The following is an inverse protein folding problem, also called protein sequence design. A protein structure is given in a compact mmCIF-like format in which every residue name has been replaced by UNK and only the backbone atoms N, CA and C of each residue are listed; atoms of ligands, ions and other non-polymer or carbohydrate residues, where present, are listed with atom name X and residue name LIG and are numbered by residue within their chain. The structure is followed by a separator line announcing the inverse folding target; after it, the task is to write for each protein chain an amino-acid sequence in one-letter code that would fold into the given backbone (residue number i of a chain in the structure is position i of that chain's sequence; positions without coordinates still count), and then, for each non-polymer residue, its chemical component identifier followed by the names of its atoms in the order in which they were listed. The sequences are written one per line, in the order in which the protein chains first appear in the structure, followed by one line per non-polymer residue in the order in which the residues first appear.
data_IF_121035807703
#
_entry.id   IF_121035807703
#
_cell.length_a   1.000
_cell.length_b   1.000
_cell.length_c   1.000
_cell.angle_alpha   90.00
_cell.angle_beta   90.00
_cell.angle_gamma   90.00
#
_symmetry.space_group_name_H-M   'P 1'
#
loop_
_entity.id
_entity.type
_entity.pdbx_description
1 polymer ?
#
# COMPACT_ATOMS: atom_id res chain seq x y z
N UNK A 1 -3.79 4.25 4.88
CA UNK A 1 -3.46 3.77 6.34
C UNK A 1 -4.15 3.63 7.58
N UNK A 2 -3.51 1.82 7.85
CA UNK A 2 -4.13 1.39 9.28
C UNK A 2 -3.81 1.80 10.21
N UNK A 3 -3.10 2.78 10.46
CA UNK A 3 -2.56 3.63 11.25
C UNK A 3 -3.68 4.93 11.64
N UNK A 4 -4.02 5.41 10.76
CA UNK A 4 -5.42 6.85 10.59
C UNK A 4 -6.24 6.08 11.30
N UNK A 5 -6.67 7.64 12.42
CA UNK A 5 -7.77 7.39 13.47
C UNK A 5 -8.49 8.50 13.35
N UNK A 6 -9.74 8.65 14.08
CA UNK A 6 -10.50 9.40 15.08
C UNK A 6 -10.62 10.54 13.63
N UNK A 7 -10.14 12.15 14.30
CA UNK A 7 -11.06 13.14 13.11
C UNK A 7 -10.23 13.03 11.99
N UNK A 8 -9.17 12.90 11.92
CA UNK A 8 -8.04 12.80 10.40
C UNK A 8 -8.95 11.58 9.70
N UNK A 9 -9.14 10.62 10.34
CA UNK A 9 -9.85 8.93 9.60
C UNK A 9 -11.64 9.55 9.12
N UNK A 10 -12.42 10.27 10.10
CA UNK A 10 -13.56 10.98 9.56
C UNK A 10 -13.38 12.11 8.41
N UNK A 11 -12.34 13.08 8.74
CA UNK A 11 -11.80 13.69 7.26
C UNK A 11 -11.99 13.29 6.16
N UNK A 12 -10.81 12.07 5.63
CA UNK A 12 -10.12 11.24 4.72
C UNK A 12 -11.37 10.60 3.89
N UNK A 13 -12.35 9.96 5.02
CA UNK A 13 -13.71 9.06 4.07
C UNK A 13 -14.68 10.38 4.29
N UNK A 14 -14.86 11.48 4.58
CA UNK A 14 -16.22 12.72 4.46
C UNK A 14 -15.65 13.23 3.10
N UNK A 15 -14.35 13.32 2.73
CA UNK A 15 -13.50 14.37 1.94
C UNK A 15 -13.90 13.80 0.56
N UNK A 16 -13.57 12.19 0.61
CA UNK A 16 -13.14 11.19 -0.20
C UNK A 16 -14.48 11.28 -0.61
N UNK A 17 -15.88 11.52 0.05
CA UNK A 17 -17.27 11.01 -0.56
C UNK A 17 -17.62 8.85 -0.45
N UNK A 18 -16.70 8.73 0.66
CA UNK A 18 -16.68 7.17 0.61
C UNK A 18 -18.12 6.62 0.71
N UNK A 19 -18.84 5.71 -0.04
CA UNK A 19 -19.66 5.32 -0.35
C UNK A 19 -19.47 3.74 0.70
N UNK A 20 -18.56 3.16 0.63
CA UNK A 20 -18.17 1.56 1.05
C UNK A 20 -17.03 1.92 1.82
N UNK A 21 -16.72 0.94 2.83
CA UNK A 21 -15.55 0.90 3.52
C UNK A 21 -15.21 -0.34 3.11
N UNK A 22 -13.59 -1.00 2.86
CA UNK A 22 -13.18 -2.48 3.14
C UNK A 22 -11.72 -2.53 3.73
N UNK A 23 -11.93 -3.00 4.87
CA UNK A 23 -11.25 -3.15 5.88
C UNK A 23 -10.55 -4.63 6.49
N UNK A 24 -9.36 -4.45 7.22
CA UNK A 24 -8.91 -5.59 7.87
C UNK A 24 -9.70 -5.48 9.39
N UNK A 25 -9.78 -6.77 10.03
CA UNK A 25 -10.82 -6.20 11.18
C UNK A 25 -9.84 -5.74 12.47
N UNK A 26 -8.58 -5.61 12.37
CA UNK A 26 -8.38 -4.78 13.20
C UNK A 26 -7.92 -3.06 12.97
N UNK A 27 -8.68 -2.97 12.11
CA UNK A 27 -9.17 -1.28 11.79
C UNK A 27 -10.40 -0.64 12.49
N UNK A 28 -11.37 -1.93 12.48
CA UNK A 28 -12.65 -1.92 12.80
C UNK A 28 -12.79 -1.25 14.01
N UNK A 29 -11.94 -1.00 15.02
CA UNK A 29 -12.30 -0.07 16.02
C UNK A 29 -11.94 1.12 15.97
N UNK A 30 -11.42 1.75 14.61
CA UNK A 30 -11.16 2.90 14.77
C UNK A 30 -12.44 3.53 13.60
N UNK A 31 -13.02 2.60 12.75
CA UNK A 31 -14.17 2.93 11.66
C UNK A 31 -15.34 3.12 12.16
N UNK A 32 -15.74 1.87 13.01
CA UNK A 32 -16.96 1.93 13.92
C UNK A 32 -17.67 2.67 14.64
N UNK A 33 -16.66 4.11 15.74
CA UNK A 33 -17.40 5.05 16.31
C UNK A 33 -17.30 6.14 15.14
N UNK A 34 -16.73 6.00 13.62
CA UNK A 34 -17.12 6.93 12.74
C UNK A 34 -18.65 6.87 11.79
N UNK A 35 -18.88 5.47 12.00
CA UNK A 35 -20.06 5.50 10.98
C UNK A 35 -21.14 6.24 11.12
N UNK A 36 -21.49 6.42 12.52
CA UNK A 36 -22.83 7.41 12.82
C UNK A 36 -22.68 8.80 12.03
N UNK A 37 -21.11 9.14 11.97
CA UNK A 37 -21.07 10.78 11.21
C UNK A 37 -20.31 10.66 10.24
N UNK A 38 -20.88 9.20 9.89
CA UNK A 38 -20.43 9.41 7.93
C UNK A 38 -21.74 8.94 7.41
N UNK A 39 -22.80 9.18 7.46
CA UNK A 39 -24.10 8.85 6.39
C UNK A 39 -24.77 8.46 5.36
N UNK A 40 -22.88 8.84 4.22
CA UNK A 40 -22.91 8.41 3.33
C UNK A 40 -21.83 7.21 3.29
N UNK A 41 -21.39 6.92 4.41
CA UNK A 41 -20.99 5.09 4.13
C UNK A 41 -22.19 3.81 4.51
N UNK A 42 -22.38 3.66 3.44
CA UNK A 42 -23.87 2.54 3.22
C UNK A 42 -23.15 1.34 3.61
N UNK A 43 -22.20 0.95 3.30
CA UNK A 43 -21.87 -0.57 3.98
C UNK A 43 -20.27 -0.58 4.29
N UNK A 44 -20.05 -1.67 4.74
CA UNK A 44 -18.36 -2.16 5.57
C UNK A 44 -18.09 -3.18 5.14
N UNK A 45 -17.20 -3.77 4.49
CA UNK A 45 -16.92 -4.92 4.40
C UNK A 45 -15.44 -4.93 5.18
N UNK A 46 -14.94 -6.65 5.68
CA UNK A 46 -14.11 -7.13 6.73
C UNK A 46 -13.29 -8.17 6.44
N UNK A 47 -11.93 -8.86 6.26
CA UNK A 47 -11.31 -9.85 6.46
C UNK A 47 -10.89 -10.04 7.67
N UNK A 48 -10.93 -11.45 8.27
CA UNK A 48 -9.92 -11.75 9.55
C UNK A 48 -8.66 -11.61 8.96
N UNK A 49 -8.21 -10.82 10.19
CA UNK A 49 -6.42 -11.65 10.30
C UNK A 49 -6.15 -11.89 11.35
N UNK A 50 -4.79 -12.55 11.84
CA UNK A 50 -4.22 -12.88 13.24
C UNK A 50 -3.77 -11.90 14.07
N UNK A 51 -4.54 -10.47 13.72
CA UNK A 51 -4.59 -9.15 14.36
C UNK A 51 -5.34 -9.08 15.02
N UNK A 52 -6.51 -9.21 14.43
CA UNK A 52 -7.96 -9.26 14.91
C UNK A 52 -7.96 -9.58 16.34
N UNK A 53 -8.97 -8.50 17.20
CA UNK A 53 -9.12 -8.83 18.51
C UNK A 53 -10.70 -9.64 18.88
N UNK A 54 -10.99 -9.79 17.76
CA UNK A 54 -12.77 -10.01 18.15
C UNK A 54 -13.13 -10.82 17.11
N UNK A 55 -13.82 -12.07 16.48
CA UNK A 55 -14.79 -12.35 15.54
C UNK A 55 -15.05 -11.33 14.88
N UNK A 56 -15.32 -11.21 13.05
CA UNK A 56 -16.11 -10.06 12.87
C UNK A 56 -17.55 -10.32 13.14
N UNK A 57 -18.07 -11.19 13.34
CA UNK A 57 -19.63 -11.36 13.54
C UNK A 57 -20.11 -10.41 14.96
N UNK A 58 -19.03 -10.14 15.27
CA UNK A 58 -19.28 -9.07 16.67
C UNK A 58 -19.43 -7.59 16.05
N UNK A 59 -19.06 -7.29 14.83
CA UNK A 59 -19.04 -5.98 14.38
C UNK A 59 -20.49 -5.72 13.91
N UNK A 60 -21.38 -5.09 14.44
CA UNK A 60 -22.14 -4.31 13.63
C UNK A 60 -22.25 -4.11 12.51
N UNK A 61 -23.06 -4.53 11.31
CA UNK A 61 -23.33 -4.16 10.05
C UNK A 61 -21.71 -4.09 8.74
N UNK A 62 -20.83 -5.06 9.50
CA UNK A 62 -20.08 -5.65 8.96
C UNK A 62 -19.87 -7.15 8.40
N UNK A 63 -19.50 -6.85 7.02
CA UNK A 63 -20.00 -8.14 6.18
C UNK A 63 -18.70 -8.93 6.16
N UNK A 64 -18.42 -10.00 6.40
CA UNK A 64 -17.11 -10.77 6.48
C UNK A 64 -17.07 -10.77 4.54
N UNK A 65 -16.01 -10.14 4.25
CA UNK A 65 -15.09 -10.46 2.61
C UNK A 65 -15.53 -11.67 2.35
N UNK A 66 -14.97 -12.58 3.08
CA UNK A 66 -14.57 -13.65 2.78
C UNK A 66 -15.70 -14.62 2.50
N UNK A 67 -16.77 -14.55 3.32
CA UNK A 67 -17.93 -15.25 2.72
C UNK A 67 -18.95 -14.40 1.38
N UNK A 68 -18.77 -13.38 1.11
CA UNK A 68 -18.70 -13.00 -0.31
C UNK A 68 -18.21 -13.34 -1.28
N UNK A 69 -16.64 -14.05 -1.49
CA UNK A 69 -16.25 -14.55 -2.66
C UNK A 69 -17.50 -15.41 -3.29
N UNK A 70 -17.56 -15.12 -4.52
CA UNK A 70 -18.05 -16.47 -4.96
C UNK A 70 -17.17 -17.17 -5.49
N UNK A 71 -18.23 -18.90 -5.27
CA UNK A 71 -17.35 -19.98 -5.36
C UNK A 71 -17.02 -20.25 -6.93
N UNK A 72 -17.12 -19.68 -7.62
CA UNK A 72 -16.50 -19.27 -9.04
C UNK A 72 -16.58 -18.03 -9.63
N UNK A 73 -15.09 -17.94 -10.22
CA UNK A 73 -15.34 -16.60 -11.15
C UNK A 73 -16.39 -16.16 -12.05
N UNK A 74 -16.62 -15.08 -11.79
CA UNK A 74 -17.53 -14.58 -13.05
C UNK A 74 -16.83 -14.38 -14.25
N UNK A 75 -17.14 -14.31 -15.73
CA UNK A 75 -16.58 -13.87 -16.85
C UNK A 75 -16.80 -12.09 -16.29
N UNK A 76 -15.84 -11.75 -15.94
CA UNK A 76 -16.36 -9.87 -15.71
C UNK A 76 -16.08 -9.65 -17.27
N UNK A 77 -16.60 -9.04 -17.90
CA UNK A 77 -16.44 -7.80 -19.40
C UNK A 77 -15.73 -7.07 -19.11
N UNK A 78 -14.73 -6.98 -20.28
CA UNK A 78 -14.03 -5.46 -20.45
C UNK A 78 -14.47 -4.36 -20.17
N UNK A 79 -14.59 -3.78 -19.34
CA UNK A 79 -15.02 -2.33 -19.52
C UNK A 79 -14.08 -1.29 -20.08
N UNK A 80 -15.01 -0.84 -20.91
CA UNK A 80 -14.12 0.55 -21.49
C UNK A 80 -14.26 1.53 -20.77
N UNK A 81 -13.02 1.83 -20.29
CA UNK A 81 -12.57 2.88 -19.46
C UNK A 81 -12.21 4.11 -19.76
N UNK A 82 -12.86 5.02 -19.65
CA UNK A 82 -12.30 6.79 -19.60
C UNK A 82 -11.75 6.84 -19.00
N UNK A 83 -9.79 6.85 -19.51
CA UNK A 83 -8.43 7.25 -19.07
C UNK A 83 -8.21 8.02 -18.20
N UNK A 84 -9.08 8.85 -18.18
CA UNK A 84 -9.09 11.08 -17.60
C UNK A 84 -10.10 10.79 -16.32
N UNK A 85 -10.87 9.40 -16.05
CA UNK A 85 -11.59 9.40 -14.80
C UNK A 85 -10.64 8.89 -13.81
N UNK A 86 -11.30 9.48 -12.67
CA UNK A 86 -10.52 8.96 -11.13
C UNK A 86 -10.15 7.42 -11.05
N UNK A 87 -9.37 6.73 -10.92
CA UNK A 87 -8.59 5.60 -10.57
C UNK A 87 -8.44 5.60 -8.98
N UNK A 88 -8.53 6.75 -8.03
CA UNK A 88 -7.64 6.54 -6.51
C UNK A 88 -7.54 8.11 -6.53
N UNK A 89 -7.82 7.90 -5.01
CA UNK A 89 -7.42 9.18 -3.93
C UNK A 89 -6.09 8.57 -3.23
N UNK A 90 -5.16 9.36 -3.26
CA UNK A 90 -4.05 9.32 -2.38
C UNK A 90 -4.18 10.45 -1.29
N UNK A 91 -4.57 9.96 0.18
CA UNK A 91 -4.28 11.33 1.23
C UNK A 91 -2.48 11.56 1.37
N UNK A 92 -2.13 12.27 1.19
CA UNK A 92 -0.72 13.06 1.55
C UNK A 92 -1.07 13.79 3.57
N UNK A 93 0.20 13.49 4.07
CA UNK A 93 0.14 14.34 5.51
C UNK A 93 0.72 15.88 4.82
N UNK A 94 -0.49 16.66 4.84
CA UNK A 94 -0.36 18.38 4.87
C UNK A 94 0.78 18.67 5.58
N UNK A 95 1.34 19.45 5.48
CA UNK A 95 2.07 20.24 6.46
C UNK A 95 1.49 21.32 7.23
N UNK A 96 0.66 21.92 6.88
CA UNK A 96 -0.40 23.19 7.63
C UNK A 96 -1.64 22.72 7.52
N UNK A 97 -2.09 21.17 8.47
CA UNK A 97 -3.40 21.02 8.41
C UNK A 97 -4.33 19.75 7.90
N UNK A 98 -5.11 19.43 7.14
CA UNK A 98 -5.82 18.25 6.84
C UNK A 98 -5.07 17.75 6.17
N UNK A 99 -5.16 16.18 6.06
CA UNK A 99 -4.64 15.77 4.60
C UNK A 99 -5.39 16.16 3.54
N UNK A 100 -4.18 15.94 2.53
CA UNK A 100 -4.78 16.55 1.03
C UNK A 100 -4.61 15.10 0.07
N UNK A 101 -5.68 15.69 -0.46
CA UNK A 101 -6.46 14.18 -0.88
C UNK A 101 -5.64 13.99 -2.77
N UNK A 102 -5.07 13.96 -3.27
CA UNK A 102 -4.17 13.86 -4.92
C UNK A 102 -5.36 12.75 -5.73
N UNK A 103 -5.90 13.00 -6.45
CA UNK A 103 -6.70 12.30 -7.34
C UNK A 103 -5.36 11.52 -8.62
N UNK A 104 -5.69 10.32 -8.50
CA UNK A 104 -4.93 9.74 -9.71
C UNK A 104 -5.64 9.53 -10.44
N UNK A 105 -5.46 9.86 -12.12
CA UNK A 105 -6.48 9.17 -12.96
C UNK A 105 -5.81 7.70 -13.48
N UNK A 106 -6.44 6.80 -14.15
CA UNK A 106 -5.87 5.82 -14.90
C UNK A 106 -5.11 5.84 -15.79
N UNK A 107 -5.06 7.33 -16.63
CA UNK A 107 -4.15 7.38 -17.86
C UNK A 107 -2.16 8.03 -16.41
N UNK A 108 -2.78 8.53 -15.74
CA UNK A 108 -1.54 9.00 -14.64
C UNK A 108 -1.13 7.89 -14.03
N UNK A 109 -1.95 7.06 -13.58
CA UNK A 109 -1.35 6.00 -12.81
C UNK A 109 -0.58 4.85 -13.94
N UNK A 110 -1.15 4.55 -14.68
CA UNK A 110 -0.11 3.75 -15.98
C UNK A 110 0.93 4.52 -16.86
N UNK A 111 0.81 5.43 -16.74
CA UNK A 111 1.95 6.34 -17.54
C UNK A 111 3.12 6.13 -15.88
N UNK A 112 2.61 6.34 -15.45
CA UNK A 112 3.83 6.28 -13.93
C UNK A 112 4.36 5.42 -13.47
N UNK A 113 3.35 3.75 -13.91
CA UNK A 113 4.01 2.73 -13.66
C UNK A 113 4.86 2.48 -14.20
N UNK A 114 4.99 2.45 -15.99
CA UNK A 114 5.77 2.39 -16.90
C UNK A 114 6.87 2.65 -17.10
N UNK A 115 7.01 3.92 -16.46
CA UNK A 115 8.68 4.51 -15.86
C UNK A 115 9.75 3.51 -15.43
N UNK A 116 9.51 2.34 -14.56
CA UNK A 116 10.05 1.79 -13.92
C UNK A 116 11.72 1.47 -14.77
N UNK A 117 11.44 1.10 -15.63
CA UNK A 117 12.66 1.10 -16.32
C UNK A 117 13.76 1.79 -16.98
N UNK A 118 12.95 2.94 -17.27
CA UNK A 118 13.89 4.40 -17.73
C UNK A 118 13.97 4.90 -16.54
N UNK A 119 13.19 5.20 -15.42
CA UNK A 119 13.47 6.18 -14.45
C UNK A 119 14.48 5.12 -13.16
N UNK A 120 13.79 3.91 -13.05
CA UNK A 120 14.65 3.53 -11.90
C UNK A 120 15.79 2.30 -12.45
N UNK A 121 15.59 2.30 -13.81
CA UNK A 121 16.64 1.05 -14.25
C UNK A 121 16.06 -0.49 -14.34
N UNK A 122 14.72 -0.51 -13.98
CA UNK A 122 14.67 -2.06 -13.67
C UNK A 122 14.40 -2.74 -15.11
N UNK A 123 15.40 -4.31 -14.74
CA UNK A 123 15.32 -5.15 -15.83
C UNK A 123 14.28 -6.24 -15.09
N UNK A 124 14.23 -7.07 -16.45
CA UNK A 124 13.61 -8.21 -16.63
C UNK A 124 13.26 -9.73 -15.60
N UNK A 125 14.99 -9.32 -15.54
CA UNK A 125 15.63 -10.09 -13.88
C UNK A 125 15.20 -9.78 -12.28
N UNK A 126 14.58 -8.47 -12.40
CA UNK A 126 14.35 -7.43 -11.39
C UNK A 126 13.44 -8.58 -10.37
N UNK A 127 13.60 -8.67 -8.60
CA UNK A 127 12.70 -8.47 -7.93
C UNK A 127 12.14 -7.68 -7.14
N UNK A 128 11.47 -7.07 -7.08
CA UNK A 128 10.98 -5.95 -6.57
C UNK A 128 10.30 -5.81 -4.92
N UNK A 129 11.40 -5.29 -3.77
CA UNK A 129 10.51 -5.03 -2.56
C UNK A 129 10.21 -4.65 -1.93
N UNK A 130 9.30 -4.27 -1.00
CA UNK A 130 8.72 -3.18 -0.45
C UNK A 130 8.00 -3.93 0.89
N UNK A 131 8.57 -2.83 2.32
CA UNK A 131 8.31 -2.92 3.27
C UNK A 131 6.89 -1.85 3.85
N UNK A 132 6.83 -1.01 2.78
CA UNK A 132 5.67 0.22 2.68
C UNK A 132 4.16 -0.61 2.61
N UNK A 133 3.59 0.56 3.05
CA UNK A 133 2.31 0.42 3.14
C UNK A 133 1.90 0.49 1.95
N UNK A 134 1.11 -0.07 1.12
CA UNK A 134 0.55 0.18 -0.57
C UNK A 134 -0.91 1.10 -0.53
N UNK A 135 -0.85 1.52 1.06
CA UNK A 135 -1.30 3.23 0.93
C UNK A 135 -0.56 4.52 1.10
N UNK A 136 0.48 3.93 0.85
CA UNK A 136 1.93 5.04 0.03
C UNK A 136 2.07 4.90 -1.01
N UNK A 137 2.34 5.75 -1.78
CA UNK A 137 2.63 5.76 -3.03
C UNK A 137 3.59 5.52 -3.76
N UNK A 138 4.78 5.70 -3.14
CA UNK A 138 5.72 4.52 -3.16
C UNK A 138 5.68 3.47 -3.48
N UNK A 139 5.24 2.69 -2.38
CA UNK A 139 4.84 1.18 -2.56
C UNK A 139 3.61 0.74 -3.92
N UNK A 140 3.07 1.35 -4.10
CA UNK A 140 1.95 1.84 -4.97
C UNK A 140 2.57 1.80 -6.38
N UNK A 141 2.94 2.80 -6.75
CA UNK A 141 3.64 2.89 -8.09
C UNK A 141 4.79 2.66 -8.55
N UNK A 142 5.82 2.83 -7.52
CA UNK A 142 7.40 2.43 -7.64
C UNK A 142 7.68 0.73 -7.58
N UNK A 143 6.81 0.15 -6.35
CA UNK A 143 7.22 -1.03 -6.51
C UNK A 143 5.69 -1.88 -7.09
N UNK A 144 4.93 -1.97 -6.65
CA UNK A 144 3.88 -2.83 -7.08
C UNK A 144 3.70 -2.26 -8.32
N UNK A 145 2.90 -1.38 -8.58
CA UNK A 145 2.76 -0.97 -9.84
C UNK A 145 3.48 -1.21 -11.10
N UNK A 146 4.67 -0.79 -10.73
CA UNK A 146 6.06 -1.19 -12.06
C UNK A 146 6.04 -2.30 -11.69
N UNK A 147 6.30 -3.48 -11.13
CA UNK A 147 5.84 -4.94 -11.44
C UNK A 147 5.16 -5.66 -11.80
N UNK A 148 3.71 -5.01 -11.46
CA UNK A 148 2.57 -4.83 -12.63
C UNK A 148 2.76 -4.93 -13.77
N UNK A 149 2.92 -3.61 -14.07
CA UNK A 149 3.02 -3.04 -15.64
C UNK A 149 4.53 -3.76 -16.60
N UNK A 150 5.75 -3.96 -15.65
CA UNK A 150 6.58 -4.32 -16.53
C UNK A 150 6.75 -6.07 -16.34
N UNK A 151 5.67 -6.75 -15.63
CA UNK A 151 5.71 -7.83 -15.75
C UNK A 151 6.79 -8.35 -14.44
N UNK A 152 7.44 -7.85 -13.50
CA UNK A 152 8.37 -8.45 -12.93
C UNK A 152 8.03 -9.44 -11.58
N UNK A 153 8.70 -9.69 -10.72
CA UNK A 153 8.30 -10.66 -9.35
C UNK A 153 8.25 -9.21 -8.61
N UNK A 154 7.34 -9.56 -7.31
CA UNK A 154 7.18 -8.74 -6.47
C UNK A 154 6.92 -9.19 -5.14
N UNK A 155 8.25 -8.58 -4.09
CA UNK A 155 8.02 -8.73 -2.45
C UNK A 155 7.47 -7.90 -1.92
N UNK A 156 6.54 -8.34 -0.87
CA UNK A 156 5.55 -6.95 -0.43
C UNK A 156 5.50 -7.69 1.35
N UNK A 157 5.78 -7.10 2.23
CA UNK A 157 6.17 -7.55 3.79
C UNK A 157 5.27 -6.35 4.35
N UNK A 158 3.91 -7.01 5.15
CA UNK A 158 3.06 -6.37 5.93
C UNK A 158 3.69 -5.20 6.58
N UNK A 159 4.99 -4.96 7.07
CA UNK A 159 5.39 -3.54 7.47
C UNK A 159 6.88 -3.58 6.98
N UNK A 160 7.83 -2.72 6.94
CA UNK A 160 9.50 -2.51 6.83
C UNK A 160 9.47 -2.82 8.59
N UNK A 161 10.47 -3.58 8.52
CA UNK A 161 11.03 -4.05 9.75
C UNK A 161 12.91 -4.43 9.19
N UNK A 162 13.56 -3.03 9.78
CA UNK A 162 15.03 -2.95 9.63
C UNK A 162 15.98 -4.17 9.90
N UNK A 163 15.43 -4.46 10.93
CA UNK A 163 16.29 -5.76 11.37
C UNK A 163 16.23 -7.22 10.18
N UNK A 164 14.97 -7.48 9.30
CA UNK A 164 14.98 -8.10 8.71
C UNK A 164 15.15 -7.90 7.21
N UNK A 165 15.59 -6.42 6.70
CA UNK A 165 15.24 -6.44 5.60
C UNK A 165 16.43 -7.00 4.95
N UNK A 166 17.46 -7.40 5.10
CA UNK A 166 19.00 -8.22 4.50
C UNK A 166 18.20 -10.09 4.43
N UNK A 167 17.81 -10.12 5.71
CA UNK A 167 17.11 -11.54 5.45
C UNK A 167 16.01 -11.73 4.35
N UNK A 168 14.92 -11.13 4.30
CA UNK A 168 14.28 -10.84 3.79
C UNK A 168 15.10 -10.60 1.81
N UNK A 169 15.54 -9.76 1.96
CA UNK A 169 16.36 -9.62 0.38
C UNK A 169 17.19 -11.09 0.14
N UNK A 170 17.66 -11.57 0.89
CA UNK A 170 18.06 -13.20 0.54
C UNK A 170 16.99 -14.22 0.31
N UNK A 171 16.53 -13.96 1.30
CA UNK A 171 15.66 -15.08 0.97
C UNK A 171 14.24 -15.32 -0.52
N UNK A 172 13.89 -13.86 -0.61
CA UNK A 172 13.40 -14.00 -1.76
C UNK A 172 13.81 -13.62 -3.00
N UNK A 173 15.36 -13.48 -3.08
CA UNK A 173 15.99 -12.65 -4.34
C UNK A 173 16.09 -11.58 -5.08
N UNK A 174 15.27 -10.51 -3.71
CA UNK A 174 15.16 -9.13 -3.88
C UNK A 174 16.23 -8.56 -4.50
N UNK A 175 16.15 -8.01 -5.87
CA UNK A 175 17.49 -7.25 -6.16
C UNK A 175 17.33 -5.45 -6.22
N UNK A 176 15.88 -5.49 -5.07
CA UNK A 176 15.92 -3.68 -5.73
C UNK A 176 14.90 -3.54 -4.34
N UNK A 177 14.69 -2.53 -3.74
CA UNK A 177 13.92 -2.24 -2.38
C UNK A 177 13.66 -0.62 -2.66
N UNK A 178 12.60 -0.46 -1.85
CA UNK A 178 12.19 0.97 -1.88
C UNK A 178 12.37 1.46 -0.34
N UNK A 179 12.72 2.47 -0.27
CA UNK A 179 12.94 3.30 1.33
C UNK A 179 12.28 4.29 1.21
N UNK A 180 12.09 4.96 2.34
CA UNK A 180 11.38 6.79 2.44
C UNK A 180 12.44 7.31 3.29
N UNK A 181 13.01 8.56 3.11
CA UNK A 181 13.55 9.67 4.46
C UNK A 181 14.31 8.53 5.62
N UNK A 182 13.35 8.52 6.39
CA UNK A 182 13.68 8.36 7.97
C UNK A 182 14.40 6.64 8.14
N UNK A 183 13.29 5.75 7.36
CA UNK A 183 14.18 4.27 6.93
C UNK A 183 15.34 4.38 6.53
N UNK A 184 15.94 5.24 4.62
CA UNK A 184 16.68 5.07 4.47
C UNK A 184 18.12 5.57 5.48
N UNK A 185 17.96 6.61 6.45
CA UNK A 185 19.08 7.08 7.37
C UNK A 185 19.19 5.96 8.81
N UNK A 186 17.82 5.42 9.03
CA UNK A 186 17.84 4.34 10.00
C UNK A 186 18.89 2.89 9.39
N UNK A 187 18.75 2.71 7.69
CA UNK A 187 19.56 1.41 7.56
C UNK A 187 20.80 2.02 7.15
N UNK A 188 20.87 3.25 6.50
CA UNK A 188 22.62 3.68 6.50
C UNK A 188 23.03 3.75 8.09
N UNK A 189 22.49 3.73 9.31
CA UNK A 189 23.36 4.42 10.16
C UNK A 189 23.97 2.97 10.91
N UNK A 190 23.13 1.81 10.30
CA UNK A 190 23.70 0.48 11.14
C UNK A 190 25.03 0.43 11.29
N UNK A 191 25.46 -0.73 12.33
CA UNK A 191 27.18 -0.71 11.96
C UNK A 191 27.48 -2.20 10.75
N UNK A 192 28.41 -2.25 10.27
CA UNK A 192 28.92 -2.50 8.93
C UNK A 192 28.86 -4.41 9.77
N UNK A 193 28.69 -5.16 8.78
CA UNK A 193 28.28 -6.63 9.23
C UNK A 193 29.04 -7.44 8.10
N UNK A 194 29.93 -8.84 8.48
CA UNK A 194 31.25 -9.27 7.94
C UNK A 194 30.35 -9.94 6.89
N UNK A 195 28.53 -10.10 6.73
CA UNK A 195 27.98 -10.26 5.11
C UNK A 195 26.75 -9.50 4.63
N UNK A 196 27.54 -7.84 4.74
CA UNK A 196 26.26 -7.30 3.77
C UNK A 196 26.49 -7.29 2.47
N UNK A 197 27.75 -7.58 2.13
CA UNK A 197 27.80 -7.74 0.72
C UNK A 197 27.80 -8.93 0.23
N UNK A 198 27.05 -9.91 1.09
CA UNK A 198 26.03 -11.48 0.58
C UNK A 198 24.94 -10.93 0.64
N UNK A 199 24.62 -10.21 -0.32
CA UNK A 199 22.82 -10.07 -0.84
C UNK A 199 22.58 -9.83 -2.10
N UNK A 200 21.77 -9.87 -2.97
CA UNK A 200 21.18 -9.62 -4.23
C UNK A 200 21.07 -8.15 -4.72
N UNK A 201 20.94 -7.50 -3.77
CA UNK A 201 20.50 -6.28 -4.07
C UNK A 201 21.55 -5.27 -4.59
N UNK A 202 21.07 -5.15 -6.18
CA UNK A 202 21.48 -4.06 -7.21
C UNK A 202 21.27 -2.87 -6.68
N UNK A 203 20.31 -2.24 -6.80
CA UNK A 203 20.15 -0.94 -6.40
C UNK A 203 19.15 -0.50 -5.41
N UNK A 204 18.96 0.07 -4.56
CA UNK A 204 17.83 1.10 -3.71
C UNK A 204 17.35 2.27 -4.56
N UNK A 205 15.88 2.33 -4.19
CA UNK A 205 14.79 3.31 -4.97
C UNK A 205 15.01 4.32 -3.32
N UNK A 206 15.36 5.00 -3.19
CA UNK A 206 14.89 6.25 -1.75
C UNK A 206 14.61 7.26 -2.26
N UNK A 207 13.25 8.06 -1.71
CA UNK A 207 13.02 9.14 -1.60
C UNK A 207 13.43 9.94 -0.31
N UNK A 208 14.31 10.92 -0.87
CA UNK A 208 15.49 11.41 0.38
C UNK A 208 16.69 10.71 1.16
N UNK A 209 17.52 11.13 0.58
CA UNK A 209 18.81 10.57 1.51
C UNK A 209 19.28 11.21 2.37
N UNK A 210 20.01 10.58 3.15
CA UNK A 210 20.97 11.17 4.38
C UNK A 210 21.86 12.24 3.92
N UNK A 211 22.19 13.39 4.50
CA UNK A 211 22.81 14.48 4.17
C UNK A 211 24.30 13.87 4.70
#
# INVERSE_FOLDING_TARGET
DPRTKGDKLHFMLSNSQCSAAIAADYVLPRLQPLRERLPGLRWAMAFATDEGDRPLSDWQGVENLAARAPADVPDLPLLTIDPDSALELIFTSGTTGDPKGIVMTHRRYCQTVQLGPSLFGYSTDDVLYSGLSLTHANAQLVTLGSALACRLRCVLSRRFTKSRLWEITRQYGATTFTLLGGMTTAVYADPPRANDADNPVRFVVSSGMPA
#
